data_IF_531128690987
#
_entry.id   IF_531128690987
#
_cell.length_a   1.000
_cell.length_b   1.000
_cell.length_c   1.000
_cell.angle_alpha   90.00
_cell.angle_beta   90.00
_cell.angle_gamma   90.00
#
_symmetry.space_group_name_H-M   'P 1'
#
loop_
_entity.id
_entity.type
_entity.pdbx_description
1 polymer ?
#
# COMPACT_ATOMS: atom_id res chain seq x y z
N UNK A 1 16.60 -6.86 29.87
CA UNK A 1 16.61 -7.23 28.07
C UNK A 1 15.65 -7.40 27.19
N UNK A 2 14.29 -7.59 28.20
CA UNK A 2 13.39 -8.46 27.39
C UNK A 2 12.23 -6.81 26.97
N UNK A 3 12.55 -5.45 28.21
CA UNK A 3 11.81 -4.71 27.26
C UNK A 3 12.29 -3.79 26.13
N UNK A 4 13.77 -4.27 25.42
CA UNK A 4 14.07 -3.60 24.04
C UNK A 4 13.48 -4.47 22.88
N UNK A 5 13.56 -5.50 22.96
CA UNK A 5 13.10 -6.88 21.99
C UNK A 5 12.05 -6.58 21.85
N UNK A 6 10.97 -6.24 23.11
CA UNK A 6 9.75 -6.44 22.62
C UNK A 6 9.41 -4.45 21.89
N UNK A 7 10.21 -3.33 22.55
CA UNK A 7 9.65 -2.08 21.75
C UNK A 7 10.14 -2.17 20.42
N UNK A 8 11.02 -3.10 19.71
CA UNK A 8 11.80 -3.44 18.29
C UNK A 8 10.85 -4.04 17.77
N UNK A 9 10.15 -4.69 18.43
CA UNK A 9 8.99 -6.01 17.93
C UNK A 9 8.03 -4.74 17.44
N UNK A 10 7.46 -4.11 18.51
CA UNK A 10 5.79 -2.88 18.22
C UNK A 10 6.40 -1.64 17.24
N UNK A 11 7.55 -2.00 17.08
CA UNK A 11 8.47 -0.19 16.02
C UNK A 11 8.00 -1.36 14.74
N UNK A 12 8.35 -2.15 14.35
CA UNK A 12 8.38 -3.15 13.20
C UNK A 12 6.78 -3.57 12.53
N UNK A 13 6.00 -3.87 13.86
CA UNK A 13 4.47 -3.93 13.18
C UNK A 13 3.78 -2.66 13.08
N UNK A 14 4.29 -1.73 13.64
CA UNK A 14 4.09 -0.27 13.35
C UNK A 14 3.88 0.17 12.09
N UNK A 15 5.45 -0.06 11.72
CA UNK A 15 5.63 0.37 10.64
C UNK A 15 5.06 -0.51 9.35
N UNK A 16 4.88 -1.78 9.54
CA UNK A 16 3.79 -2.45 8.72
C UNK A 16 2.51 -1.75 8.27
N UNK A 17 1.67 -1.78 9.39
CA UNK A 17 0.42 -1.55 9.50
C UNK A 17 0.15 0.08 8.89
N UNK A 18 1.63 1.34 9.15
CA UNK A 18 1.67 2.12 8.34
C UNK A 18 1.49 2.10 6.97
N UNK A 19 2.25 1.08 6.24
CA UNK A 19 2.81 0.51 4.89
C UNK A 19 1.42 0.15 4.83
N UNK A 20 1.09 -0.90 5.55
CA UNK A 20 -0.60 -1.68 5.02
C UNK A 20 -1.88 -0.17 4.32
N UNK A 21 -1.70 0.66 5.24
CA UNK A 21 -2.90 2.09 4.79
C UNK A 21 -2.68 2.98 3.87
N UNK A 22 -0.94 3.01 3.64
CA UNK A 22 -0.49 3.23 1.90
C UNK A 22 -0.61 2.69 1.28
N UNK A 23 -0.45 1.43 1.09
CA UNK A 23 -0.80 0.24 0.22
C UNK A 23 -2.34 0.35 -0.05
N UNK A 24 -2.98 0.19 0.87
CA UNK A 24 -4.58 0.54 0.36
C UNK A 24 -5.26 1.37 -0.60
N UNK A 25 -4.04 2.56 -0.04
CA UNK A 25 -4.86 4.12 -0.59
C UNK A 25 -4.12 3.64 -2.23
N UNK A 26 -2.98 3.48 -2.17
CA UNK A 26 -2.62 2.93 -3.67
C UNK A 26 -2.94 2.01 -4.79
N UNK A 27 -3.80 1.02 -3.53
CA UNK A 27 -4.57 -0.09 -4.68
C UNK A 27 -5.99 0.56 -4.59
N UNK A 28 -6.78 1.74 -3.92
CA UNK A 28 -8.10 2.23 -4.35
C UNK A 28 -7.40 3.23 -5.57
N UNK A 29 -6.49 3.77 -5.35
CA UNK A 29 -6.19 4.51 -6.77
C UNK A 29 -6.09 3.76 -7.99
N UNK A 30 -5.44 2.67 -7.96
CA UNK A 30 -4.93 1.82 -9.13
C UNK A 30 -6.30 1.08 -9.74
N UNK A 31 -7.35 0.66 -8.82
CA UNK A 31 -8.70 -0.10 -9.13
C UNK A 31 -8.98 0.90 -9.45
N UNK A 32 -9.60 2.27 -8.59
CA UNK A 32 -10.74 3.41 -9.76
C UNK A 32 -10.09 3.63 -11.17
N UNK A 33 -8.65 3.60 -10.79
CA UNK A 33 -8.12 4.27 -11.78
C UNK A 33 -8.57 3.50 -13.23
N UNK A 34 -8.23 2.29 -13.32
CA UNK A 34 -8.30 1.18 -14.09
C UNK A 34 -10.07 0.90 -14.44
N UNK A 35 -10.47 1.29 -13.06
CA UNK A 35 -12.52 0.91 -13.18
C UNK A 35 -12.78 2.27 -14.11
N UNK A 36 -12.35 3.34 -13.98
CA UNK A 36 -13.15 4.25 -14.58
C UNK A 36 -12.79 4.28 -16.19
N UNK A 37 -11.51 3.71 -16.85
CA UNK A 37 -10.94 3.78 -18.06
C UNK A 37 -11.63 2.69 -19.02
N UNK A 38 -11.36 1.39 -17.89
CA UNK A 38 -11.67 0.38 -19.01
C UNK A 38 -13.16 -0.39 -18.91
N UNK A 39 -13.42 -0.21 -17.54
CA UNK A 39 -14.96 -0.54 -16.88
C UNK A 39 -16.12 -0.13 -17.48
N UNK A 40 -15.92 1.29 -16.93
CA UNK A 40 -16.83 2.22 -16.69
C UNK A 40 -17.21 2.56 -18.10
N UNK A 41 -16.65 3.02 -18.96
CA UNK A 41 -16.75 3.64 -20.49
C UNK A 41 -18.46 4.66 -20.68
N UNK A 42 -17.61 6.06 -19.48
CA UNK A 42 -18.29 6.82 -19.42
C UNK A 42 -19.91 6.50 -18.65
N UNK A 43 -20.08 5.39 -18.19
CA UNK A 43 -21.12 5.57 -17.21
C UNK A 43 -20.68 5.16 -15.64
N UNK A 44 -19.39 6.05 -15.30
CA UNK A 44 -18.84 5.63 -13.97
C UNK A 44 -19.65 6.00 -13.03
N UNK A 45 -19.84 5.11 -11.60
CA UNK A 45 -20.94 5.52 -10.33
C UNK A 45 -20.58 6.81 -9.98
N UNK A 46 -19.67 7.12 -10.51
CA UNK A 46 -19.39 8.79 -9.84
C UNK A 46 -19.12 9.43 -11.16
N UNK A 47 -19.71 10.72 -11.34
CA UNK A 47 -19.29 11.42 -12.49
C UNK A 47 -17.62 11.76 -12.81
N UNK A 48 -16.73 11.68 -11.38
CA UNK A 48 -15.43 12.04 -11.17
C UNK A 48 -14.52 10.90 -11.98
N UNK A 49 -14.84 10.02 -12.57
CA UNK A 49 -14.61 8.64 -12.95
C UNK A 49 -14.83 8.56 -14.07
N UNK A 50 -15.45 9.51 -14.86
CA UNK A 50 -15.08 9.44 -16.71
C UNK A 50 -14.85 10.33 -16.86
N UNK A 51 -13.68 11.37 -15.94
CA UNK A 51 -12.83 12.19 -16.65
C UNK A 51 -11.68 11.95 -16.68
N UNK A 52 -11.14 11.09 -17.91
CA UNK A 52 -9.85 10.79 -18.72
C UNK A 52 -8.41 11.04 -18.21
N UNK A 53 -8.15 12.65 -18.23
CA UNK A 53 -7.32 12.82 -17.56
C UNK A 53 -7.38 12.83 -15.75
N UNK A 54 -8.41 12.98 -15.05
CA UNK A 54 -7.89 12.87 -13.38
C UNK A 54 -7.85 11.12 -13.27
N UNK A 55 -8.79 10.08 -14.09
CA UNK A 55 -8.55 8.34 -14.21
C UNK A 55 -7.51 8.12 -14.27
N UNK A 56 -6.51 8.75 -15.18
CA UNK A 56 -5.51 8.69 -16.14
C UNK A 56 -4.07 9.09 -14.71
N UNK A 57 -4.83 10.56 -14.25
CA UNK A 57 -3.46 10.73 -13.03
C UNK A 57 -3.74 9.78 -11.64
N UNK A 58 -4.73 9.56 -11.50
CA UNK A 58 -5.36 8.63 -10.47
C UNK A 58 -4.03 7.17 -10.43
N UNK A 59 -4.37 6.69 -12.05
CA UNK A 59 -3.47 5.78 -12.11
C UNK A 59 -1.85 5.84 -12.31
N UNK A 60 -1.56 7.21 -12.59
CA UNK A 60 -0.05 7.09 -12.27
C UNK A 60 0.30 6.93 -10.88
N UNK A 61 -0.39 8.21 -10.16
CA UNK A 61 0.33 8.64 -8.85
C UNK A 61 -0.03 6.92 -7.95
N UNK A 62 -1.35 6.06 -8.53
CA UNK A 62 -1.11 4.58 -7.87
C UNK A 62 0.01 3.95 -8.33
N UNK A 63 0.27 4.15 -9.10
CA UNK A 63 1.37 3.28 -9.57
C UNK A 63 2.78 3.59 -8.96
N UNK A 64 2.74 4.77 -8.69
CA UNK A 64 3.87 5.62 -7.98
C UNK A 64 4.09 5.56 -6.95
N UNK A 65 2.98 5.44 -5.72
CA UNK A 65 2.98 5.16 -4.76
C UNK A 65 2.60 3.60 -3.87
N UNK A 66 2.32 2.70 -5.12
CA UNK A 66 2.50 1.18 -4.95
C UNK A 66 4.02 1.20 -5.11
N UNK A 67 4.65 1.45 -6.00
CA UNK A 67 6.18 1.14 -6.13
C UNK A 67 7.12 1.85 -4.74
N UNK A 68 6.40 3.12 -4.35
CA UNK A 68 6.72 3.48 -2.88
C UNK A 68 6.94 2.94 -2.03
N UNK A 69 5.76 2.17 -2.10
CA UNK A 69 4.71 1.30 -0.63
C UNK A 69 5.61 -0.07 -0.61
N UNK A 70 5.93 -0.90 -1.47
CA UNK A 70 6.78 -1.83 -1.97
C UNK A 70 7.90 -1.54 -1.62
N UNK A 71 8.76 -0.97 -2.00
CA UNK A 71 10.36 -0.05 -1.33
C UNK A 71 10.57 0.09 -0.04
N UNK A 72 9.51 0.22 0.50
CA UNK A 72 9.19 -0.04 2.24
C UNK A 72 9.11 -0.81 3.28
N UNK A 73 7.51 -1.34 2.47
CA UNK A 73 7.09 -2.46 2.86
C UNK A 73 8.17 -4.04 2.81
N UNK A 74 9.13 -3.90 1.96
CA UNK A 74 9.65 -5.20 1.49
C UNK A 74 10.49 -5.25 2.84
N UNK A 75 11.40 -4.56 2.92
CA UNK A 75 12.70 -4.64 4.16
C UNK A 75 11.90 -5.22 5.52
N UNK A 76 10.80 -4.15 5.94
CA UNK A 76 9.87 -4.15 7.28
C UNK A 76 9.68 -5.44 6.96
N UNK A 77 8.91 -6.66 5.90
CA UNK A 77 8.87 -7.70 6.13
C UNK A 77 9.97 -8.91 6.69
N UNK A 78 10.83 -8.38 5.85
CA UNK A 78 12.28 -9.42 5.84
C UNK A 78 12.63 -8.92 7.54
N UNK A 79 12.92 -7.77 7.82
CA UNK A 79 12.68 -7.68 9.51
C UNK A 79 12.22 -8.22 10.26
N UNK A 80 10.74 -8.09 9.99
CA UNK A 80 9.86 -9.20 10.58
C UNK A 80 10.25 -10.58 10.87
N UNK A 81 10.27 -11.06 9.87
CA UNK A 81 10.90 -12.58 9.30
C UNK A 81 12.04 -12.89 9.98
N UNK A 82 12.83 -12.33 10.33
CA UNK A 82 14.13 -12.13 10.59
C UNK A 82 13.75 -12.87 11.93
N UNK A 83 13.18 -11.33 12.73
CA UNK A 83 12.57 -11.68 13.86
C UNK A 83 11.60 -12.52 14.51
N UNK A 84 11.22 -13.11 13.35
CA UNK A 84 10.09 -14.38 14.14
C UNK A 84 10.94 -15.66 14.36
N UNK A 85 11.81 -15.86 12.67
CA UNK A 85 12.95 -17.02 13.15
C UNK A 85 13.93 -17.23 14.16
N UNK A 86 14.28 -16.32 14.46
CA UNK A 86 15.23 -15.66 15.65
C UNK A 86 14.16 -15.95 17.10
N UNK A 87 13.11 -15.71 16.90
CA UNK A 87 12.40 -15.90 18.85
C UNK A 87 11.80 -17.48 18.53
N UNK A 88 12.26 -18.34 17.77
CA UNK A 88 11.89 -19.61 17.92
C UNK A 88 10.52 -20.07 18.17
N UNK A 89 9.35 -19.42 17.68
CA UNK A 89 7.93 -19.57 17.23
C UNK A 89 7.88 -19.96 16.00
#
# INVERSE_FOLDING_TARGET
MGTRKENERIEIRNGIIRMQIIGAIAALFLGLGIYGLYVAKGDAFHPLLNHHELVSAMLVAGIVLEIWHLSQLIPLLKQYAKFKQLSGM
#
